data_IF_375329878422
#
_entry.id   IF_375329878422
#
_cell.length_a   1.000
_cell.length_b   1.000
_cell.length_c   1.000
_cell.angle_alpha   90.00
_cell.angle_beta   90.00
_cell.angle_gamma   90.00
#
_symmetry.space_group_name_H-M   'P 1'
#
loop_
_entity.id
_entity.type
_entity.pdbx_description
1 polymer ?
#
# COMPACT_ATOMS: atom_id res chain seq x y z
N UNK A 1 13.21 0.17 10.75
CA UNK A 1 12.98 -1.15 9.28
C UNK A 1 13.89 -0.47 8.40
N UNK A 2 14.32 -1.23 7.59
CA UNK A 2 15.46 -0.63 6.41
C UNK A 2 14.79 0.02 5.36
N UNK A 3 15.76 0.92 5.09
CA UNK A 3 15.52 2.14 4.00
C UNK A 3 14.71 1.37 2.64
N UNK A 4 15.01 0.16 2.44
CA UNK A 4 14.52 -0.77 1.29
C UNK A 4 13.16 -1.43 1.39
N UNK A 5 12.63 -1.19 2.89
CA UNK A 5 11.60 -1.61 3.19
C UNK A 5 10.50 -0.24 2.79
N UNK A 6 10.91 0.66 3.65
CA UNK A 6 9.96 1.59 3.43
C UNK A 6 9.90 2.08 2.07
N UNK A 7 10.89 2.13 1.41
CA UNK A 7 10.47 2.20 -0.14
C UNK A 7 10.04 0.91 -0.88
N UNK A 8 9.73 -0.27 -0.42
CA UNK A 8 9.05 -1.07 -0.96
C UNK A 8 7.26 -0.71 -0.56
N UNK A 9 7.25 -0.56 1.01
CA UNK A 9 5.88 0.57 1.04
C UNK A 9 5.31 1.11 0.28
N UNK A 10 6.21 2.61 -0.11
CA UNK A 10 5.68 3.29 -0.82
C UNK A 10 5.36 3.12 -2.16
N UNK A 11 6.20 1.53 -2.69
CA UNK A 11 5.49 1.34 -3.79
C UNK A 11 4.32 0.59 -3.87
N UNK A 12 4.10 -0.07 -2.54
CA UNK A 12 2.98 -0.76 -2.40
C UNK A 12 1.63 -0.29 -2.26
N UNK A 13 2.09 0.63 -1.56
CA UNK A 13 0.80 2.11 -1.43
C UNK A 13 0.53 2.74 -2.77
N UNK A 14 1.56 3.14 -3.95
CA UNK A 14 1.09 3.87 -4.97
C UNK A 14 0.37 3.06 -6.13
N UNK A 15 0.59 1.60 -5.96
CA UNK A 15 0.13 0.68 -6.62
C UNK A 15 -1.19 0.58 -5.77
N UNK A 16 -1.88 0.64 -5.11
CA UNK A 16 -3.21 0.42 -4.55
C UNK A 16 -3.77 2.23 -4.60
N UNK A 17 -2.91 3.21 -4.42
CA UNK A 17 -3.72 4.45 -4.89
C UNK A 17 -4.17 4.72 -6.72
N UNK A 18 -5.53 4.92 -6.48
CA UNK A 18 -6.29 5.02 -8.17
C UNK A 18 -6.21 6.38 -8.28
N UNK A 19 -5.89 6.66 -9.57
CA UNK A 19 -5.18 8.21 -10.43
C UNK A 19 -6.82 8.49 -10.19
N UNK A 20 -7.53 8.83 -9.16
CA UNK A 20 -8.83 9.35 -8.73
C UNK A 20 -8.71 10.75 -8.03
N UNK A 21 -9.55 11.56 -8.26
CA UNK A 21 -9.40 12.85 -7.64
C UNK A 21 -9.13 13.04 -5.73
N UNK A 22 -9.26 12.16 -5.18
CA UNK A 22 -9.62 12.12 -3.54
C UNK A 22 -8.19 11.49 -2.77
N UNK A 23 -6.85 11.92 -4.05
CA UNK A 23 -5.53 11.46 -3.59
C UNK A 23 -4.86 12.41 -2.01
N UNK A 24 -5.81 13.30 -1.73
CA UNK A 24 -5.54 13.91 -0.23
C UNK A 24 -5.55 13.33 0.73
N UNK A 25 -6.84 12.58 0.98
CA UNK A 25 -7.20 11.48 1.80
C UNK A 25 -6.39 10.62 2.16
N UNK A 26 -6.06 10.39 1.00
CA UNK A 26 -4.80 9.04 1.08
C UNK A 26 -3.40 9.02 1.17
N UNK A 27 -2.92 10.34 0.72
CA UNK A 27 -1.90 10.82 1.31
C UNK A 27 -1.63 11.55 2.69
N UNK A 28 -2.73 11.53 3.11
CA UNK A 28 -2.80 11.66 5.00
C UNK A 28 -2.89 10.58 5.98
N UNK A 29 -3.46 9.49 5.13
CA UNK A 29 -2.65 8.13 6.17
C UNK A 29 -1.44 7.69 5.93
N UNK A 30 -0.91 7.77 4.47
CA UNK A 30 0.59 7.71 4.43
C UNK A 30 1.52 8.45 4.81
N UNK A 31 1.27 9.92 5.04
CA UNK A 31 1.50 10.82 6.16
C UNK A 31 1.74 10.47 7.23
N UNK A 32 0.25 10.50 8.03
CA UNK A 32 0.35 9.61 9.28
C UNK A 32 1.21 8.17 9.87
N UNK A 33 1.09 7.75 8.84
CA UNK A 33 2.00 6.17 9.18
C UNK A 33 3.25 6.65 8.95
N UNK A 34 3.75 7.16 8.17
CA UNK A 34 5.26 7.51 7.99
C UNK A 34 5.51 8.24 8.78
N UNK A 35 5.11 9.34 9.72
CA UNK A 35 5.18 9.86 11.17
C UNK A 35 5.43 8.95 11.84
N UNK A 36 4.60 8.10 12.25
CA UNK A 36 4.49 7.15 13.51
C UNK A 36 5.44 6.50 13.84
N UNK A 37 6.36 6.25 12.46
CA UNK A 37 7.71 5.14 12.14
C UNK A 37 9.39 5.66 11.92
N UNK A 38 8.58 6.88 11.58
CA UNK A 38 9.94 7.70 10.92
C UNK A 38 9.89 9.56 11.57
N UNK A 39 11.22 9.71 11.61
CA UNK A 39 11.75 11.17 12.10
C UNK A 39 10.71 12.48 10.32
N UNK A 40 10.50 13.21 10.90
CA UNK A 40 9.82 14.63 10.14
C UNK A 40 10.70 14.49 8.66
N UNK A 41 11.90 14.50 8.90
CA UNK A 41 12.78 14.56 7.81
C UNK A 41 12.49 13.52 6.63
N UNK A 42 13.13 12.35 7.04
CA UNK A 42 12.40 11.25 6.34
C UNK A 42 11.02 11.11 6.23
N UNK A 43 10.08 11.44 6.94
CA UNK A 43 8.63 11.36 6.32
C UNK A 43 8.27 12.17 5.36
N UNK A 44 9.11 13.80 4.88
CA UNK A 44 9.14 14.30 3.43
C UNK A 44 10.19 13.36 2.53
N UNK A 45 11.06 13.05 2.43
CA UNK A 45 11.72 12.06 1.91
C UNK A 45 11.32 10.73 1.18
N UNK A 46 10.61 10.24 2.24
CA UNK A 46 9.79 8.72 1.51
C UNK A 46 7.89 9.45 0.76
N UNK A 47 7.68 10.58 1.24
CA UNK A 47 6.08 10.90 0.76
C UNK A 47 7.07 11.48 -0.70
N UNK A 48 8.12 11.98 -1.04
CA UNK A 48 8.34 12.63 -1.87
C UNK A 48 8.46 11.45 -3.03
N UNK A 49 8.93 10.36 -2.52
CA UNK A 49 8.97 8.88 -3.15
C UNK A 49 7.97 8.25 -3.37
N UNK A 50 7.18 8.13 -2.83
CA UNK A 50 5.61 8.15 -3.11
C UNK A 50 5.01 8.48 -3.96
N UNK A 51 5.02 10.19 -4.56
CA UNK A 51 4.67 10.86 -5.34
C UNK A 51 5.45 11.01 -6.74
N UNK A 52 6.31 10.10 -6.44
CA UNK A 52 7.16 9.81 -8.06
C UNK A 52 6.89 8.45 -8.35
N UNK A 53 6.79 7.20 -7.52
CA UNK A 53 6.05 6.48 -7.55
C UNK A 53 4.28 6.42 -8.19
N UNK A 54 3.60 7.32 -7.75
CA UNK A 54 2.26 7.80 -8.79
C UNK A 54 2.45 8.49 -9.74
N UNK A 55 3.13 9.72 -9.63
CA UNK A 55 3.40 9.88 -11.51
C UNK A 55 3.90 9.32 -12.03
N UNK A 56 5.44 8.48 -11.51
CA UNK A 56 5.64 7.53 -12.76
C UNK A 56 4.64 6.27 -13.19
N UNK A 57 3.31 6.31 -12.44
CA UNK A 57 2.85 4.73 -12.64
C UNK A 57 1.38 6.01 -13.47
N UNK A 58 0.91 6.88 -13.07
CA UNK A 58 0.03 7.72 -14.46
C UNK A 58 0.90 8.48 -15.35
N UNK A 59 1.64 8.76 -15.69
CA UNK A 59 2.67 9.26 -17.12
C UNK A 59 3.06 7.78 -17.71
N UNK A 60 2.76 6.93 -17.90
CA UNK A 60 3.18 5.45 -18.46
C UNK A 60 1.33 4.76 -18.96
N UNK A 61 0.14 6.22 -18.85
CA UNK A 61 -0.46 5.46 -19.00
C UNK A 61 -1.36 5.66 -20.44
N UNK A 62 -1.24 6.39 -21.60
CA UNK A 62 -1.87 6.17 -23.03
C UNK A 62 -3.01 5.10 -22.87
N UNK A 63 -3.94 4.92 -22.97
CA UNK A 63 -4.83 3.85 -23.44
C UNK A 63 -5.32 2.72 -23.04
N UNK A 64 -4.84 1.76 -24.11
CA UNK A 64 -5.29 0.70 -24.19
C UNK A 64 -4.50 -0.55 -22.69
N UNK A 65 -3.18 0.04 -22.22
CA UNK A 65 -2.26 -0.91 -21.03
C UNK A 65 -3.01 -0.69 -20.15
N UNK A 66 -4.13 -0.62 -19.53
CA UNK A 66 -4.73 -0.16 -18.20
C UNK A 66 -5.31 -1.59 -18.20
N UNK A 67 -6.19 -2.56 -18.89
CA UNK A 67 -6.55 -3.79 -18.71
C UNK A 67 -5.21 -4.67 -18.65
N UNK A 68 -4.17 -5.27 -19.47
CA UNK A 68 -3.14 -5.80 -19.38
C UNK A 68 -2.29 -5.70 -18.25
N UNK A 69 -3.03 -4.79 -17.29
CA UNK A 69 -1.57 -4.37 -16.14
C UNK A 69 -1.85 -5.03 -14.99
N UNK A 70 -2.89 -5.34 -14.84
CA UNK A 70 -3.64 -5.38 -13.47
C UNK A 70 -2.80 -6.79 -13.39
N UNK A 71 -2.83 -7.77 -14.20
CA UNK A 71 -1.94 -9.06 -14.13
C UNK A 71 -0.39 -8.81 -13.87
N UNK A 72 0.03 -7.95 -14.59
CA UNK A 72 1.59 -7.98 -14.41
C UNK A 72 1.94 -7.19 -13.28
N UNK A 73 1.02 -5.95 -12.31
CA UNK A 73 1.61 -5.53 -11.43
C UNK A 73 1.00 -7.07 -10.13
N UNK A 74 0.65 -7.88 -10.17
CA UNK A 74 0.16 -8.73 -9.57
C UNK A 74 1.76 -9.49 -9.19
N UNK A 75 2.57 -9.74 -10.17
CA UNK A 75 3.54 -10.63 -9.90
C UNK A 75 4.72 -9.27 -8.94
N UNK A 76 4.77 -8.37 -9.40
CA UNK A 76 5.68 -6.99 -8.78
C UNK A 76 5.04 -6.53 -7.02
N UNK A 77 4.10 -6.74 -7.18
CA UNK A 77 3.40 -6.90 -5.47
C UNK A 77 3.84 -7.94 -4.74
N UNK A 78 3.49 -9.19 -5.28
CA UNK A 78 4.17 -10.61 -4.78
C UNK A 78 5.93 -10.57 -4.11
N UNK A 79 6.45 -9.65 -5.40
CA UNK A 79 7.99 -9.76 -5.18
C UNK A 79 8.33 -8.39 -4.07
N UNK A 80 7.48 -7.47 -3.87
CA UNK A 80 7.29 -6.32 -2.84
C UNK A 80 6.91 -6.84 -1.34
N UNK A 81 5.63 -7.62 -1.28
CA UNK A 81 5.15 -8.14 -0.44
C UNK A 81 6.46 -9.38 -0.02
N UNK A 82 6.90 -10.21 -0.55
CA UNK A 82 8.18 -11.28 0.07
C UNK A 82 9.06 -10.42 0.87
N UNK A 83 9.58 -9.21 0.12
CA UNK A 83 10.76 -8.42 0.42
C UNK A 83 10.08 -7.65 1.82
N UNK A 84 9.35 -7.53 2.00
CA UNK A 84 8.90 -6.89 3.14
C UNK A 84 8.44 -8.01 4.12
N UNK A 85 7.88 -9.21 4.06
CA UNK A 85 7.81 -9.90 4.33
C UNK A 85 8.83 -11.12 5.47
N UNK A 86 10.01 -10.84 4.52
CA UNK A 86 11.10 -11.55 5.28
C UNK A 86 12.03 -10.73 6.26
N UNK A 87 11.47 -8.88 6.61
CA UNK A 87 12.38 -8.01 6.76
C UNK A 87 11.35 -7.33 8.10
N UNK A 88 9.73 -7.45 8.19
CA UNK A 88 9.00 -6.82 8.90
C UNK A 88 8.82 -8.54 10.22
N UNK A 89 9.03 -8.01 11.09
CA UNK A 89 8.39 -8.57 12.55
C UNK A 89 6.59 -8.71 12.40
N UNK A 90 6.12 -9.60 12.76
CA UNK A 90 4.71 -10.01 12.80
C UNK A 90 3.57 -8.85 13.35
N UNK A 91 4.27 -8.35 14.41
CA UNK A 91 3.21 -6.99 14.68
C UNK A 91 3.33 -6.08 13.54
N UNK A 92 4.66 -5.55 12.66
CA UNK A 92 4.94 -5.04 11.96
C UNK A 92 4.22 -4.71 10.94
N UNK A 93 3.72 -6.76 10.60
CA UNK A 93 2.48 -7.04 9.45
C UNK A 93 1.36 -6.51 9.68
N UNK A 94 1.03 -6.68 10.76
CA UNK A 94 -0.34 -5.84 11.35
C UNK A 94 -0.68 -4.90 11.12
N UNK A 95 0.47 -3.90 11.21
CA UNK A 95 0.24 -2.22 11.71
C UNK A 95 0.23 -2.48 9.94
N UNK A 96 0.61 -2.86 8.96
CA UNK A 96 1.09 -2.31 7.68
C UNK A 96 -0.22 -2.54 7.09
N UNK A 97 -0.88 -3.69 7.27
CA UNK A 97 -2.36 -4.16 6.90
C UNK A 97 -3.20 -3.21 7.65
N UNK A 98 -3.31 -2.98 8.79
CA UNK A 98 -4.04 -1.85 9.31
C UNK A 98 -4.59 -0.42 8.22
N UNK A 99 -3.00 -0.21 8.35
CA UNK A 99 -3.01 1.41 7.32
C UNK A 99 -3.03 1.12 5.86
N UNK A 100 -3.35 -0.32 5.84
CA UNK A 100 -4.04 -0.44 3.89
C UNK A 100 -5.32 -0.55 3.97
N UNK A 101 -6.12 -0.82 5.09
CA UNK A 101 -7.37 -0.92 5.16
C UNK A 101 -8.17 0.34 5.53
N UNK A 102 -7.57 1.39 6.64
CA UNK A 102 -7.34 2.62 6.69
C UNK A 102 -7.73 3.30 5.26
N UNK A 103 -6.20 3.20 4.59
CA UNK A 103 -5.69 3.58 3.13
C UNK A 103 -7.11 3.83 2.09
N UNK A 104 -7.27 2.08 1.76
CA UNK A 104 -8.80 1.85 1.16
C UNK A 104 -10.34 2.03 1.43
N UNK A 105 -10.29 2.91 2.93
CA UNK A 105 -11.38 2.46 3.36
C UNK A 105 -11.39 4.41 3.66
N UNK A 106 -10.34 5.15 3.30
CA UNK A 106 -10.30 6.24 3.51
C UNK A 106 -11.37 6.74 2.09
N UNK A 107 -11.47 6.23 1.10
CA UNK A 107 -12.09 6.54 0.10
C UNK A 107 -13.55 6.43 0.16
N UNK A 108 -14.45 5.70 1.41
CA UNK A 108 -15.43 5.78 1.61
C UNK A 108 -16.47 4.70 1.07
N UNK A 109 -15.53 3.97 0.60
CA UNK A 109 -15.77 2.19 -0.01
C UNK A 109 -14.73 1.76 -0.82
N UNK A 110 -14.59 0.25 -0.05
CA UNK A 110 -13.44 -0.09 -0.46
C UNK A 110 -14.26 -0.92 -1.52
N UNK A 111 -13.22 -0.70 -3.20
CA UNK A 111 -13.95 -1.65 -4.07
C UNK A 111 -13.34 -3.08 -3.99
N UNK A 112 -14.03 -3.72 -5.11
CA UNK A 112 -13.33 -5.55 -4.96
C UNK A 112 -12.20 -5.47 -5.22
N UNK A 113 -11.55 -4.92 -6.45
CA UNK A 113 -10.16 -5.11 -6.85
C UNK A 113 -9.49 -4.64 -5.41
N UNK A 114 -9.66 -3.49 -4.48
CA UNK A 114 -9.28 -3.04 -3.49
C UNK A 114 -8.98 -4.40 -2.38
N UNK A 115 -10.13 -4.60 -2.25
CA UNK A 115 -10.17 -6.08 -1.32
C UNK A 115 -9.61 -7.10 -2.00
N UNK A 116 -9.68 -7.62 -3.15
CA UNK A 116 -8.38 -8.69 -3.62
C UNK A 116 -7.03 -8.06 -3.27
N UNK A 117 -6.54 -6.74 -3.62
CA UNK A 117 -5.46 -6.73 -3.23
C UNK A 117 -5.28 -6.70 -1.20
N UNK A 118 -5.69 -6.10 -0.75
CA UNK A 118 -5.95 -6.18 0.80
C UNK A 118 -5.46 -7.60 0.79
N UNK A 119 -6.46 -8.85 0.66
CA UNK A 119 -6.44 -10.08 0.35
C UNK A 119 -5.33 -10.88 0.38
N UNK A 120 -4.47 -10.33 -0.90
CA UNK A 120 -3.46 -10.68 -1.26
C UNK A 120 -2.11 -10.56 -0.65
N UNK A 121 -2.20 -9.17 0.27
CA UNK A 121 -1.32 -8.56 0.70
C UNK A 121 -1.31 -9.50 2.17
N UNK A 122 -2.65 -9.56 2.88
CA UNK A 122 -2.63 -10.72 4.24
C UNK A 122 -2.08 -12.21 4.07
N UNK A 123 -2.45 -12.53 2.82
CA UNK A 123 -1.70 -13.77 2.62
C UNK A 123 -0.44 -13.85 2.49
N UNK A 124 0.32 -13.09 1.40
CA UNK A 124 1.83 -13.06 1.25
C UNK A 124 2.57 -12.51 2.83
N UNK A 125 1.96 -11.75 3.79
CA UNK A 125 1.93 -11.94 4.78
C UNK A 125 2.33 -12.72 5.72
N UNK A 126 1.15 -14.29 5.79
CA UNK A 126 0.70 -14.91 6.52
C UNK A 126 0.01 -14.61 7.90
N UNK A 127 -1.10 -13.96 7.36
CA UNK A 127 -1.96 -13.34 8.16
C UNK A 127 -3.68 -13.93 8.00
N UNK A 128 -3.88 -14.98 8.57
CA UNK A 128 -5.28 -15.75 8.60
C UNK A 128 -6.34 -15.03 8.20
N UNK A 129 -7.59 -15.42 7.50
CA UNK A 129 -8.38 -14.53 6.84
C UNK A 129 -9.06 -13.93 8.45
N UNK A 130 -9.30 -14.98 9.43
CA UNK A 130 -10.18 -14.00 10.74
C UNK A 130 -9.78 -12.87 11.17
N UNK A 131 -8.32 -12.81 11.42
CA UNK A 131 -7.41 -12.05 11.51
C UNK A 131 -7.67 -10.62 10.73
N UNK A 132 -7.69 -10.73 9.47
CA UNK A 132 -8.15 -9.69 8.60
C UNK A 132 -9.42 -9.13 8.92
N UNK A 133 -10.47 -10.02 8.61
CA UNK A 133 -11.63 -9.78 8.97
C UNK A 133 -11.69 -8.92 10.42
N UNK A 134 -10.69 -9.13 11.38
CA UNK A 134 -11.21 -8.28 12.58
C UNK A 134 -10.42 -7.32 12.56
N UNK A 135 -9.22 -6.85 11.71
CA UNK A 135 -8.34 -5.79 11.37
C UNK A 135 -9.77 -4.77 10.72
N UNK A 136 -10.61 -5.63 9.87
CA UNK A 136 -11.54 -4.70 9.03
C UNK A 136 -13.14 -4.50 9.94
N UNK A 137 -13.31 -4.77 10.81
CA UNK A 137 -14.25 -4.49 12.27
C UNK A 137 -13.52 -3.57 12.82
N UNK A 138 -12.54 -3.34 12.96
CA UNK A 138 -11.67 -2.22 13.89
C UNK A 138 -11.62 -0.83 12.82
N UNK A 139 -11.67 -0.78 11.29
CA UNK A 139 -11.55 0.36 10.55
C UNK A 139 -11.98 1.17 10.60
#
# INVERSE_FOLDING_TARGET
MSEKILRALMRLFAIIAKSDENSADEKNVVKSYLKQLLNKEQVYEYLVLYEEFLKSQDEGAEGEKKKRRLAVSSVKVIVICNQINEELTQKQKFIVLINLIEFVSSKGSISEQEMEFVTTVSSSFNIPEDELNQCLQLA
#
